data_IF_457741294168
#
_entry.id   IF_457741294168
#
_cell.length_a   1.000
_cell.length_b   1.000
_cell.length_c   1.000
_cell.angle_alpha   90.00
_cell.angle_beta   90.00
_cell.angle_gamma   90.00
#
_symmetry.space_group_name_H-M   'P 1'
#
loop_
_entity.id
_entity.type
_entity.pdbx_description
1 polymer ?
2 non-polymer ?
3 water ?
#
# COMPACT_ATOMS: atom_id res chain seq x y z
N UNK A 7 -2.98 -18.21 0.97
CA UNK A 7 -2.43 -18.36 -0.37
C UNK A 7 -3.54 -18.52 -1.40
N UNK A 8 -4.01 -17.40 -1.94
CA UNK A 8 -5.04 -17.43 -2.97
C UNK A 8 -4.43 -17.00 -4.30
N UNK A 9 -4.79 -17.69 -5.37
CA UNK A 9 -4.29 -17.35 -6.69
C UNK A 9 -5.25 -16.36 -7.35
N UNK A 10 -4.70 -15.49 -8.20
CA UNK A 10 -5.50 -14.52 -8.94
C UNK A 10 -6.09 -15.18 -10.18
N UNK A 11 -7.20 -14.64 -10.66
CA UNK A 11 -7.92 -15.25 -11.79
C UNK A 11 -7.28 -14.90 -13.14
N UNK A 12 -6.00 -14.57 -13.11
CA UNK A 12 -5.34 -13.99 -14.27
C UNK A 12 -4.23 -14.86 -14.85
N UNK A 13 -3.87 -15.93 -14.14
CA UNK A 13 -2.80 -16.81 -14.58
C UNK A 13 -1.58 -16.77 -13.67
N UNK A 14 -0.49 -17.38 -14.15
CA UNK A 14 0.72 -17.53 -13.34
C UNK A 14 1.51 -16.24 -13.19
N UNK A 15 1.38 -15.33 -14.15
CA UNK A 15 2.04 -14.04 -14.02
C UNK A 15 1.18 -12.91 -14.54
N UNK A 16 1.56 -11.69 -14.20
CA UNK A 16 0.77 -10.54 -14.61
C UNK A 16 0.66 -10.49 -16.13
N UNK A 17 -0.54 -10.21 -16.62
CA UNK A 17 -0.75 -10.09 -18.06
C UNK A 17 0.01 -8.90 -18.64
N UNK A 18 0.47 -7.99 -17.78
CA UNK A 18 1.18 -6.81 -18.23
C UNK A 18 2.60 -7.10 -18.70
N UNK A 19 3.17 -8.20 -18.21
CA UNK A 19 4.54 -8.57 -18.57
C UNK A 19 4.61 -9.20 -19.95
N UNK A 20 5.50 -8.67 -20.78
CA UNK A 20 5.69 -9.15 -22.13
C UNK A 20 6.58 -10.40 -22.16
N UNK A 21 7.53 -10.45 -21.24
CA UNK A 21 8.48 -11.55 -21.16
C UNK A 21 8.18 -12.43 -19.95
N UNK A 22 8.78 -13.61 -19.93
CA UNK A 22 8.63 -14.53 -18.79
C UNK A 22 9.20 -13.91 -17.51
N UNK A 23 8.43 -14.03 -16.43
CA UNK A 23 8.81 -13.44 -15.14
C UNK A 23 9.59 -14.47 -14.31
N UNK A 24 10.74 -14.03 -13.80
CA UNK A 24 11.58 -14.87 -12.95
C UNK A 24 11.57 -14.24 -11.56
N UNK A 25 10.75 -14.78 -10.65
CA UNK A 25 10.50 -14.17 -9.34
C UNK A 25 11.79 -13.86 -8.57
N UNK A 26 12.75 -14.77 -8.64
CA UNK A 26 13.96 -14.66 -7.84
C UNK A 26 15.08 -13.85 -8.46
N UNK A 27 14.89 -13.41 -9.70
CA UNK A 27 15.94 -12.66 -10.39
C UNK A 27 15.46 -11.30 -10.93
N UNK A 28 14.14 -11.13 -11.03
CA UNK A 28 13.58 -9.91 -11.61
C UNK A 28 13.11 -8.92 -10.55
N UNK A 29 13.10 -7.64 -10.92
CA UNK A 29 12.45 -6.63 -10.11
C UNK A 29 10.97 -6.97 -10.06
N UNK A 30 10.31 -6.62 -8.97
CA UNK A 30 8.91 -7.01 -8.80
C UNK A 30 8.12 -5.99 -7.99
N UNK A 31 6.79 -6.07 -8.09
CA UNK A 31 5.91 -5.17 -7.34
C UNK A 31 5.00 -5.95 -6.39
N UNK A 32 4.63 -5.28 -5.29
CA UNK A 32 3.72 -5.83 -4.32
C UNK A 32 2.64 -4.80 -4.02
N UNK A 33 1.38 -5.21 -4.12
CA UNK A 33 0.27 -4.34 -3.76
C UNK A 33 -0.25 -4.77 -2.40
N UNK A 34 -0.28 -3.82 -1.47
CA UNK A 34 -0.75 -4.08 -0.12
C UNK A 34 -2.12 -3.43 0.05
N UNK A 35 -3.11 -4.24 0.42
CA UNK A 35 -4.47 -3.75 0.64
C UNK A 35 -4.91 -3.94 2.07
N UNK A 36 -5.35 -2.86 2.71
CA UNK A 36 -5.92 -2.93 4.04
C UNK A 36 -7.43 -2.74 4.00
N UNK A 37 -8.14 -3.66 4.63
CA UNK A 37 -9.61 -3.64 4.66
C UNK A 37 -10.12 -3.46 6.09
N UNK A 38 -11.22 -2.73 6.26
CA UNK A 38 -11.87 -2.62 7.56
C UNK A 38 -12.68 -3.88 7.84
N UNK A 49 -18.45 -7.11 -1.11
CA UNK A 49 -17.14 -7.05 -0.45
C UNK A 49 -16.86 -5.63 0.05
N UNK A 50 -15.78 -5.49 0.81
CA UNK A 50 -15.46 -4.21 1.44
C UNK A 50 -14.60 -3.35 0.53
N UNK A 51 -14.65 -2.04 0.76
CA UNK A 51 -13.74 -1.10 0.11
C UNK A 51 -12.33 -1.30 0.68
N UNK A 52 -11.31 -0.93 -0.10
CA UNK A 52 -9.95 -0.97 0.40
C UNK A 52 -9.55 0.41 0.92
N UNK A 53 -9.17 0.49 2.18
CA UNK A 53 -8.85 1.77 2.82
C UNK A 53 -7.36 2.07 2.89
N UNK A 54 -6.53 1.04 2.81
CA UNK A 54 -5.10 1.21 2.60
C UNK A 54 -4.78 0.59 1.25
N UNK A 55 -4.08 1.35 0.41
CA UNK A 55 -3.77 0.93 -0.95
C UNK A 55 -2.35 1.34 -1.31
N UNK A 56 -1.38 0.50 -0.93
CA UNK A 56 0.03 0.83 -1.12
C UNK A 56 0.67 -0.12 -2.11
N UNK A 57 1.29 0.47 -3.14
CA UNK A 57 2.04 -0.31 -4.12
C UNK A 57 3.52 -0.08 -3.88
N UNK A 58 4.27 -1.17 -3.76
CA UNK A 58 5.70 -1.09 -3.56
C UNK A 58 6.39 -1.78 -4.73
N UNK A 59 7.32 -1.07 -5.38
CA UNK A 59 8.11 -1.67 -6.44
C UNK A 59 9.54 -1.85 -5.96
N UNK A 60 10.05 -3.06 -6.19
CA UNK A 60 11.39 -3.42 -5.74
C UNK A 60 12.32 -3.58 -6.92
N UNK A 61 13.37 -2.77 -6.94
CA UNK A 61 14.41 -2.87 -7.93
C UNK A 61 15.50 -3.78 -7.42
N UNK A 62 15.56 -5.00 -7.97
CA UNK A 62 16.48 -6.02 -7.48
C UNK A 62 17.95 -5.65 -7.59
N UNK A 63 18.37 -5.21 -8.76
CA UNK A 63 19.78 -4.91 -9.00
C UNK A 63 20.25 -3.72 -8.16
N UNK A 64 19.36 -2.77 -7.92
CA UNK A 64 19.71 -1.59 -7.13
C UNK A 64 19.44 -1.78 -5.64
N UNK A 65 18.71 -2.84 -5.30
CA UNK A 65 18.33 -3.09 -3.91
C UNK A 65 17.58 -1.90 -3.32
N UNK A 66 16.60 -1.40 -4.05
CA UNK A 66 15.80 -0.25 -3.62
C UNK A 66 14.32 -0.56 -3.67
N UNK A 67 13.55 0.18 -2.87
CA UNK A 67 12.11 0.07 -2.91
C UNK A 67 11.52 1.46 -3.07
N UNK A 68 10.44 1.55 -3.84
CA UNK A 68 9.66 2.79 -3.94
C UNK A 68 8.23 2.50 -3.57
N UNK A 69 7.70 3.26 -2.62
CA UNK A 69 6.33 3.07 -2.17
C UNK A 69 5.44 4.16 -2.76
N UNK A 70 4.21 3.79 -3.07
CA UNK A 70 3.23 4.71 -3.60
C UNK A 70 1.90 4.39 -2.95
N UNK A 71 1.25 5.40 -2.39
CA UNK A 71 -0.09 5.22 -1.86
C UNK A 71 -1.07 5.70 -2.92
N UNK A 72 -2.02 4.86 -3.31
CA UNK A 72 -3.06 5.28 -4.25
C UNK A 72 -4.21 5.90 -3.47
N UNK A 73 -4.49 7.19 -3.71
CA UNK A 73 -5.56 7.85 -2.95
C UNK A 73 -6.86 7.04 -3.04
N UNK A 74 -7.52 6.79 -1.93
CA UNK A 74 -8.69 5.91 -1.94
C UNK A 74 -9.80 6.48 -2.82
N UNK A 75 -9.83 7.81 -2.96
CA UNK A 75 -10.84 8.48 -3.77
C UNK A 75 -10.34 8.82 -5.18
N UNK A 76 -9.17 8.32 -5.55
CA UNK A 76 -8.63 8.58 -6.89
C UNK A 76 -9.65 8.19 -7.96
N UNK A 77 -9.85 9.11 -8.90
CA UNK A 77 -10.85 8.99 -9.96
C UNK A 77 -10.26 8.17 -11.11
N UNK A 78 -10.59 6.89 -11.16
CA UNK A 78 -9.96 5.96 -12.09
C UNK A 78 -10.99 5.06 -12.74
N UNK A 79 -10.64 4.49 -13.89
CA UNK A 79 -11.53 3.54 -14.51
C UNK A 79 -11.44 2.21 -13.77
N UNK A 80 -12.60 1.72 -13.33
CA UNK A 80 -12.68 0.39 -12.76
C UNK A 80 -13.24 -0.52 -13.85
N UNK A 81 -12.44 -1.48 -14.32
CA UNK A 81 -12.93 -2.34 -15.40
C UNK A 81 -14.30 -2.95 -15.10
N UNK A 82 -15.25 -2.75 -16.00
CA UNK A 82 -16.59 -3.29 -15.86
C UNK A 82 -17.55 -2.36 -15.12
N UNK A 83 -17.03 -1.26 -14.58
CA UNK A 83 -17.83 -0.39 -13.73
C UNK A 83 -17.68 1.10 -14.01
N UNK A 84 -16.84 1.46 -14.97
CA UNK A 84 -16.65 2.85 -15.34
C UNK A 84 -15.76 3.61 -14.37
N UNK A 85 -15.67 4.92 -14.56
CA UNK A 85 -14.88 5.78 -13.68
C UNK A 85 -15.54 5.91 -12.31
N UNK A 86 -14.72 5.83 -11.26
CA UNK A 86 -15.22 5.74 -9.88
C UNK A 86 -14.04 5.92 -8.94
N UNK A 87 -14.31 5.94 -7.62
CA UNK A 87 -13.25 5.99 -6.62
C UNK A 87 -12.50 4.68 -6.61
N UNK A 88 -11.16 4.76 -6.57
CA UNK A 88 -10.33 3.57 -6.57
C UNK A 88 -10.78 2.58 -5.51
N UNK A 89 -11.18 3.10 -4.36
CA UNK A 89 -11.50 2.26 -3.19
C UNK A 89 -12.65 1.28 -3.46
N UNK A 90 -13.49 1.61 -4.43
CA UNK A 90 -14.63 0.78 -4.76
C UNK A 90 -14.28 -0.47 -5.56
N UNK A 91 -13.08 -0.50 -6.13
CA UNK A 91 -12.71 -1.65 -6.96
C UNK A 91 -12.77 -2.93 -6.14
N UNK A 92 -12.22 -2.90 -4.93
CA UNK A 92 -12.21 -4.08 -4.06
C UNK A 92 -13.63 -4.45 -3.65
N UNK A 93 -14.48 -3.45 -3.49
CA UNK A 93 -15.88 -3.69 -3.12
C UNK A 93 -16.65 -4.40 -4.24
N UNK A 94 -16.40 -4.00 -5.49
CA UNK A 94 -17.11 -4.58 -6.63
C UNK A 94 -16.58 -5.97 -7.01
N UNK A 95 -15.27 -6.18 -6.91
CA UNK A 95 -14.68 -7.40 -7.42
C UNK A 95 -13.47 -7.93 -6.67
N UNK A 96 -13.31 -7.51 -5.42
CA UNK A 96 -12.29 -8.08 -4.55
C UNK A 96 -10.88 -7.81 -5.04
N UNK A 97 -9.96 -8.67 -4.64
CA UNK A 97 -8.54 -8.44 -4.94
C UNK A 97 -8.26 -8.46 -6.44
N UNK A 98 -8.96 -9.32 -7.18
CA UNK A 98 -8.73 -9.45 -8.62
C UNK A 98 -9.00 -8.14 -9.36
N UNK A 99 -10.12 -7.51 -9.03
CA UNK A 99 -10.50 -6.27 -9.68
C UNK A 99 -9.60 -5.11 -9.25
N UNK A 100 -9.17 -5.11 -7.99
CA UNK A 100 -8.26 -4.06 -7.51
C UNK A 100 -6.93 -4.14 -8.26
N UNK A 101 -6.44 -5.36 -8.43
CA UNK A 101 -5.23 -5.58 -9.20
C UNK A 101 -5.40 -5.11 -10.66
N UNK A 102 -6.51 -5.49 -11.30
CA UNK A 102 -6.79 -5.03 -12.65
C UNK A 102 -6.81 -3.51 -12.72
N UNK A 103 -7.44 -2.89 -11.72
CA UNK A 103 -7.55 -1.43 -11.69
C UNK A 103 -6.17 -0.76 -11.57
N UNK A 104 -5.31 -1.31 -10.72
CA UNK A 104 -3.96 -0.76 -10.57
C UNK A 104 -3.14 -0.90 -11.85
N UNK A 105 -3.18 -2.09 -12.46
CA UNK A 105 -2.40 -2.35 -13.66
C UNK A 105 -2.81 -1.44 -14.80
N UNK A 106 -4.10 -1.14 -14.91
CA UNK A 106 -4.58 -0.26 -15.97
C UNK A 106 -4.18 1.19 -15.68
N UNK A 107 -4.35 1.59 -14.43
CA UNK A 107 -4.05 2.97 -14.02
C UNK A 107 -2.56 3.31 -14.21
N UNK A 108 -1.69 2.40 -13.78
CA UNK A 108 -0.25 2.67 -13.79
C UNK A 108 0.52 1.98 -14.93
N UNK A 109 -0.18 1.14 -15.69
CA UNK A 109 0.41 0.43 -16.82
C UNK A 109 1.69 -0.30 -16.43
N UNK A 110 1.63 -1.01 -15.30
CA UNK A 110 2.74 -1.83 -14.83
C UNK A 110 2.17 -3.13 -14.30
N UNK A 111 3.01 -4.15 -14.18
CA UNK A 111 2.50 -5.37 -13.55
C UNK A 111 2.38 -5.25 -12.04
N UNK A 112 1.36 -5.88 -11.49
CA UNK A 112 1.26 -6.09 -10.06
C UNK A 112 1.54 -7.57 -9.87
N UNK A 113 2.74 -7.88 -9.38
CA UNK A 113 3.18 -9.26 -9.32
C UNK A 113 2.58 -9.97 -8.12
N UNK A 114 2.61 -9.32 -6.97
CA UNK A 114 2.07 -9.90 -5.75
C UNK A 114 1.07 -8.97 -5.10
N UNK A 115 0.10 -9.56 -4.42
CA UNK A 115 -0.88 -8.78 -3.67
C UNK A 115 -1.06 -9.38 -2.27
N UNK A 116 -1.12 -8.50 -1.28
CA UNK A 116 -1.31 -8.88 0.11
C UNK A 116 -2.52 -8.13 0.68
N UNK A 117 -3.49 -8.88 1.20
CA UNK A 117 -4.70 -8.30 1.76
C UNK A 117 -4.78 -8.59 3.27
N UNK A 118 -5.02 -7.54 4.07
CA UNK A 118 -5.04 -7.66 5.53
C UNK A 118 -6.16 -6.82 6.14
N UNK A 119 -6.78 -7.34 7.19
CA UNK A 119 -7.78 -6.56 7.93
C UNK A 119 -7.16 -5.92 9.16
N UNK A 120 -7.99 -5.27 9.99
CA UNK A 120 -7.51 -4.58 11.19
C UNK A 120 -6.82 -5.55 12.15
N UNK A 121 -7.48 -6.66 12.41
CA UNK A 121 -7.02 -7.62 13.40
C UNK A 121 -5.64 -8.14 13.07
N UNK A 122 -5.45 -8.54 11.82
CA UNK A 122 -4.16 -9.07 11.37
C UNK A 122 -3.07 -8.03 11.58
N UNK A 123 -3.36 -6.79 11.21
CA UNK A 123 -2.40 -5.70 11.37
C UNK A 123 -2.00 -5.51 12.83
N UNK A 124 -2.99 -5.42 13.72
CA UNK A 124 -2.74 -5.19 15.14
C UNK A 124 -1.94 -6.36 15.72
N UNK A 125 -2.30 -7.58 15.32
CA UNK A 125 -1.63 -8.77 15.83
C UNK A 125 -0.19 -8.84 15.35
N UNK A 126 0.05 -8.41 14.11
CA UNK A 126 1.40 -8.42 13.55
C UNK A 126 2.28 -7.44 14.35
N UNK A 127 1.77 -6.24 14.54
CA UNK A 127 2.50 -5.22 15.28
C UNK A 127 2.80 -5.73 16.70
N UNK A 128 1.84 -6.36 17.35
CA UNK A 128 2.05 -6.87 18.70
C UNK A 128 3.03 -8.04 18.74
N UNK A 129 3.01 -8.89 17.71
CA UNK A 129 3.95 -10.00 17.64
C UNK A 129 5.38 -9.51 17.49
N UNK A 130 5.52 -8.33 16.86
CA UNK A 130 6.83 -7.70 16.68
C UNK A 130 7.24 -6.86 17.89
N UNK A 131 6.48 -6.97 18.97
CA UNK A 131 6.71 -6.17 20.19
C UNK A 131 6.61 -4.67 19.90
N UNK A 132 5.72 -4.31 18.98
CA UNK A 132 5.46 -2.93 18.63
C UNK A 132 6.31 -2.43 17.48
N UNK A 133 5.98 -1.24 16.97
CA UNK A 133 6.77 -0.62 15.93
C UNK A 133 7.12 0.80 16.31
N UNK A 134 8.31 1.23 15.88
CA UNK A 134 8.83 2.53 16.23
C UNK A 134 8.28 3.61 15.29
N UNK A 135 7.71 4.66 15.88
CA UNK A 135 7.19 5.80 15.14
C UNK A 135 7.64 7.07 15.85
N UNK A 136 8.11 8.05 15.10
CA UNK A 136 8.41 9.36 15.68
C UNK A 136 7.21 10.28 15.45
N UNK A 137 6.42 10.49 16.50
CA UNK A 137 5.25 11.34 16.42
C UNK A 137 5.67 12.81 16.52
N UNK A 138 5.09 13.66 15.67
CA UNK A 138 5.58 15.03 15.55
C UNK A 138 4.51 16.12 15.70
N UNK A 139 3.23 15.73 15.70
CA UNK A 139 2.15 16.70 15.60
C UNK A 139 1.15 16.62 16.75
N UNK A 140 0.96 17.74 17.43
CA UNK A 140 -0.07 17.83 18.48
C UNK A 140 -1.44 17.67 17.84
N UNK A 141 -1.61 18.18 16.62
CA UNK A 141 -2.87 18.02 15.90
C UNK A 141 -3.23 16.54 15.72
N UNK A 142 -2.26 15.74 15.30
CA UNK A 142 -2.48 14.31 15.09
C UNK A 142 -2.78 13.61 16.42
N UNK A 143 -2.03 13.96 17.46
CA UNK A 143 -2.26 13.41 18.78
C UNK A 143 -3.68 13.69 19.25
N UNK A 144 -4.13 14.93 19.13
CA UNK A 144 -5.47 15.31 19.57
C UNK A 144 -6.54 14.61 18.74
N UNK A 145 -6.32 14.48 17.43
CA UNK A 145 -7.32 13.84 16.59
C UNK A 145 -7.46 12.35 16.94
N UNK A 146 -6.35 11.69 17.23
CA UNK A 146 -6.37 10.28 17.61
C UNK A 146 -7.06 10.11 18.97
N UNK A 147 -6.80 11.03 19.89
CA UNK A 147 -7.54 11.05 21.16
C UNK A 147 -9.04 11.07 20.91
N UNK A 148 -9.46 11.96 20.02
CA UNK A 148 -10.87 12.08 19.69
C UNK A 148 -11.39 10.82 19.00
N UNK A 149 -10.68 10.37 17.97
CA UNK A 149 -11.05 9.15 17.24
C UNK A 149 -11.32 7.98 18.19
N UNK A 150 -10.48 7.86 19.22
CA UNK A 150 -10.50 6.69 20.08
C UNK A 150 -11.14 6.95 21.44
N UNK A 151 -11.82 8.08 21.58
CA UNK A 151 -12.39 8.47 22.87
C UNK A 151 -11.36 8.31 23.98
N UNK A 152 -10.13 8.69 23.69
CA UNK A 152 -9.07 8.77 24.67
C UNK A 152 -8.38 7.46 25.02
N UNK A 153 -8.76 6.39 24.32
CA UNK A 153 -8.11 5.10 24.54
C UNK A 153 -6.67 5.10 24.02
N UNK A 154 -6.41 5.87 22.97
CA UNK A 154 -5.05 6.00 22.46
C UNK A 154 -4.54 7.41 22.65
N UNK A 155 -3.49 7.54 23.46
CA UNK A 155 -2.85 8.82 23.71
C UNK A 155 -1.36 8.74 23.35
N UNK A 156 -1.03 9.22 22.16
CA UNK A 156 0.34 9.20 21.69
C UNK A 156 1.11 10.37 22.27
N UNK A 157 2.44 10.26 22.27
CA UNK A 157 3.31 11.31 22.77
C UNK A 157 4.30 11.69 21.68
N UNK A 158 4.67 12.96 21.62
CA UNK A 158 5.67 13.39 20.67
C UNK A 158 7.00 12.68 20.93
N UNK A 159 7.78 12.49 19.87
CA UNK A 159 9.07 11.85 19.97
C UNK A 159 9.06 10.42 19.47
N UNK A 160 10.18 9.74 19.63
CA UNK A 160 10.33 8.39 19.11
C UNK A 160 9.86 7.37 20.15
N UNK A 161 8.84 6.60 19.78
CA UNK A 161 8.24 5.67 20.71
C UNK A 161 7.90 4.38 20.00
N UNK A 162 7.76 3.31 20.76
CA UNK A 162 7.34 2.03 20.20
C UNK A 162 5.86 1.88 20.49
N UNK A 163 5.06 1.85 19.43
CA UNK A 163 3.60 1.77 19.52
C UNK A 163 3.14 0.32 19.48
N UNK A 164 2.17 -0.02 20.33
CA UNK A 164 1.57 -1.35 20.25
C UNK A 164 0.57 -1.36 19.11
N UNK A 165 -0.08 -2.50 18.88
CA UNK A 165 -0.97 -2.64 17.74
C UNK A 165 -2.15 -1.68 17.78
N UNK A 166 -2.76 -1.52 18.95
CA UNK A 166 -3.91 -0.62 19.09
C UNK A 166 -3.50 0.80 18.69
N UNK A 167 -2.34 1.23 19.18
CA UNK A 167 -1.85 2.58 18.93
C UNK A 167 -1.51 2.78 17.46
N UNK A 168 -0.82 1.79 16.89
CA UNK A 168 -0.44 1.84 15.48
C UNK A 168 -1.66 1.86 14.56
N UNK A 169 -2.67 1.07 14.90
CA UNK A 169 -3.91 1.02 14.12
C UNK A 169 -4.61 2.38 14.14
N UNK A 170 -4.70 3.00 15.31
CA UNK A 170 -5.29 4.32 15.45
C UNK A 170 -4.53 5.34 14.58
N UNK A 171 -3.21 5.25 14.62
CA UNK A 171 -2.34 6.15 13.86
C UNK A 171 -2.57 6.04 12.34
N UNK A 172 -2.69 4.82 11.82
CA UNK A 172 -2.89 4.63 10.38
C UNK A 172 -4.35 4.83 9.95
N UNK A 173 -5.26 5.01 10.90
CA UNK A 173 -6.66 5.20 10.56
C UNK A 173 -7.09 6.65 10.58
N UNK A 174 -6.40 7.48 11.36
CA UNK A 174 -6.85 8.86 11.55
C UNK A 174 -6.79 9.67 10.23
N UNK A 175 -7.79 10.52 10.03
CA UNK A 175 -7.90 11.32 8.81
C UNK A 175 -8.45 12.71 9.09
N UNK A 181 0.34 15.74 6.97
CA UNK A 181 0.62 14.39 6.51
C UNK A 181 -0.68 13.64 6.18
N UNK A 182 -0.73 13.02 5.00
CA UNK A 182 -1.91 12.27 4.59
C UNK A 182 -1.94 10.94 5.32
N UNK A 183 -3.11 10.32 5.36
CA UNK A 183 -3.27 8.99 5.93
C UNK A 183 -2.42 7.97 5.16
N UNK A 184 -2.41 8.09 3.84
CA UNK A 184 -1.59 7.21 3.03
C UNK A 184 -0.14 7.28 3.45
N UNK A 185 0.33 8.47 3.79
CA UNK A 185 1.73 8.63 4.19
C UNK A 185 2.00 8.00 5.56
N UNK A 186 1.03 8.10 6.48
CA UNK A 186 1.16 7.39 7.76
C UNK A 186 1.19 5.87 7.57
N UNK A 187 0.39 5.38 6.62
CA UNK A 187 0.35 3.96 6.32
C UNK A 187 1.70 3.48 5.81
N UNK A 188 2.29 4.24 4.89
CA UNK A 188 3.59 3.87 4.34
C UNK A 188 4.66 3.96 5.41
N UNK A 189 4.56 4.95 6.29
CA UNK A 189 5.49 5.12 7.41
C UNK A 189 5.50 3.90 8.31
N UNK A 190 4.32 3.44 8.69
CA UNK A 190 4.21 2.30 9.59
C UNK A 190 4.60 1.01 8.88
N UNK A 191 4.26 0.89 7.60
CA UNK A 191 4.62 -0.29 6.84
C UNK A 191 6.13 -0.44 6.82
N UNK A 192 6.85 0.64 6.55
CA UNK A 192 8.31 0.56 6.55
C UNK A 192 8.86 0.28 7.95
N UNK A 193 8.19 0.79 8.98
CA UNK A 193 8.61 0.55 10.37
C UNK A 193 8.45 -0.92 10.75
N UNK A 194 7.37 -1.54 10.28
CA UNK A 194 7.14 -2.95 10.49
C UNK A 194 8.30 -3.77 9.91
N UNK A 195 8.69 -3.42 8.69
CA UNK A 195 9.81 -4.09 8.03
C UNK A 195 11.10 -3.90 8.85
N UNK A 196 11.36 -2.69 9.30
CA UNK A 196 12.56 -2.45 10.09
C UNK A 196 12.55 -3.27 11.39
N UNK A 197 11.38 -3.40 12.01
CA UNK A 197 11.32 -4.12 13.28
C UNK A 197 11.50 -5.62 13.06
N UNK A 198 11.02 -6.09 11.92
CA UNK A 198 11.14 -7.51 11.58
C UNK A 198 12.60 -7.88 11.37
N UNK A 199 13.41 -6.92 10.88
CA UNK A 199 14.85 -7.12 10.81
C UNK A 199 15.37 -7.51 12.19
N UNK A 200 15.03 -6.69 13.17
CA UNK A 200 15.52 -6.86 14.54
C UNK A 200 15.37 -8.29 15.02
N UNK A 218 -4.86 -12.61 7.06
CA UNK A 218 -4.01 -12.06 6.01
C UNK A 218 -3.93 -13.02 4.82
N UNK A 219 -4.17 -12.50 3.62
CA UNK A 219 -4.25 -13.34 2.43
C UNK A 219 -3.42 -12.78 1.28
N UNK A 220 -2.67 -13.64 0.61
CA UNK A 220 -1.75 -13.20 -0.44
C UNK A 220 -1.68 -14.23 -1.56
N UNK A 221 -1.09 -13.84 -2.68
CA UNK A 221 -1.06 -14.73 -3.85
C UNK A 221 0.29 -15.40 -4.09
N UNK A 222 1.12 -15.47 -3.06
CA UNK A 222 2.33 -16.26 -3.14
C UNK A 222 2.43 -17.12 -1.88
N UNK A 223 3.06 -18.29 -2.01
CA UNK A 223 3.16 -19.20 -0.87
C UNK A 223 3.97 -18.55 0.25
N UNK A 224 3.80 -19.08 1.46
CA UNK A 224 4.57 -18.57 2.59
C UNK A 224 6.06 -18.84 2.36
N UNK A 225 6.36 -19.94 1.68
CA UNK A 225 7.74 -20.28 1.36
C UNK A 225 8.37 -19.23 0.45
N UNK A 226 7.61 -18.75 -0.54
CA UNK A 226 8.10 -17.72 -1.44
C UNK A 226 8.21 -16.40 -0.70
N UNK A 227 7.21 -16.10 0.11
CA UNK A 227 7.22 -14.88 0.92
C UNK A 227 8.50 -14.85 1.75
N UNK A 228 8.77 -15.93 2.48
CA UNK A 228 9.97 -16.04 3.29
C UNK A 228 11.25 -15.97 2.46
N UNK A 229 11.20 -16.48 1.24
CA UNK A 229 12.34 -16.40 0.34
C UNK A 229 12.69 -14.97 -0.03
N UNK A 230 11.69 -14.09 -0.05
CA UNK A 230 11.89 -12.70 -0.41
C UNK A 230 12.34 -11.85 0.78
N UNK A 231 12.22 -12.41 1.97
CA UNK A 231 12.42 -11.62 3.19
C UNK A 231 13.84 -11.07 3.34
N UNK A 232 14.86 -11.89 3.03
CA UNK A 232 16.22 -11.37 3.14
C UNK A 232 16.46 -10.18 2.22
N UNK A 233 15.94 -10.25 1.00
CA UNK A 233 16.09 -9.13 0.08
C UNK A 233 15.35 -7.91 0.60
N UNK A 234 14.13 -8.12 1.07
CA UNK A 234 13.27 -7.01 1.48
C UNK A 234 13.79 -6.30 2.73
N UNK A 235 14.58 -7.01 3.54
CA UNK A 235 15.09 -6.46 4.79
C UNK A 235 16.55 -5.98 4.67
N UNK A 236 17.07 -5.92 3.44
CA UNK A 236 18.45 -5.49 3.22
C UNK A 236 18.51 -4.47 2.10
N UNK A 237 17.51 -3.60 2.05
CA UNK A 237 17.42 -2.60 0.98
C UNK A 237 18.40 -1.47 1.27
N UNK A 238 19.04 -0.97 0.21
CA UNK A 238 19.96 0.15 0.34
C UNK A 238 19.21 1.46 0.42
N UNK A 239 17.99 1.50 -0.13
CA UNK A 239 17.18 2.71 -0.09
C UNK A 239 15.69 2.39 -0.09
N UNK A 240 14.92 3.23 0.59
CA UNK A 240 13.47 3.20 0.55
C UNK A 240 12.98 4.61 0.27
N UNK A 241 12.16 4.75 -0.77
CA UNK A 241 11.66 6.06 -1.16
C UNK A 241 10.16 6.01 -1.35
N UNK A 242 9.55 7.20 -1.35
CA UNK A 242 8.12 7.33 -1.58
C UNK A 242 7.91 8.26 -2.76
N UNK A 243 6.84 7.99 -3.50
CA UNK A 243 6.42 8.89 -4.55
C UNK A 243 4.93 9.15 -4.37
N UNK A 244 4.44 10.21 -4.98
CA UNK A 244 3.10 10.67 -4.68
C UNK A 244 2.37 11.04 -5.96
N UNK A 245 1.12 10.61 -6.03
CA UNK A 245 0.25 11.02 -7.12
C UNK A 245 -0.48 12.29 -6.69
N UNK A 246 -0.28 13.36 -7.44
CA UNK A 246 -0.89 14.64 -7.12
C UNK A 246 -2.18 14.80 -7.89
N UNK A 247 -2.97 15.80 -7.52
CA UNK A 247 -4.26 16.01 -8.17
C UNK A 247 -5.08 17.05 -7.47
N UNK A 248 -6.38 17.07 -7.77
CA UNK A 248 -7.26 18.06 -7.16
C UNK A 248 -8.64 17.47 -6.90
N UNK A 249 -9.35 18.12 -5.98
CA UNK A 249 -10.70 17.68 -5.63
C UNK A 249 -11.64 17.85 -6.83
N UNK A 250 -12.34 16.78 -7.14
CA UNK A 250 -13.30 16.77 -8.23
C UNK A 250 -14.64 16.31 -7.67
N UNK A 251 -15.61 17.22 -7.67
CA UNK A 251 -16.89 16.99 -7.00
C UNK A 251 -18.05 17.38 -7.92
N UNK A 252 -18.25 16.62 -9.00
CA UNK A 252 -19.23 16.98 -10.03
C UNK A 252 -20.67 17.06 -9.53
N UNK A 253 -21.04 16.21 -8.58
CA UNK A 253 -22.42 16.19 -8.09
C UNK A 253 -22.55 15.54 -6.72
N UNK A 254 -21.86 16.09 -5.73
CA UNK A 254 -22.02 15.65 -4.35
C UNK A 254 -21.39 14.30 -4.05
N UNK A 255 -20.46 13.88 -4.90
CA UNK A 255 -19.60 12.75 -4.59
C UNK A 255 -18.17 13.22 -4.79
N UNK A 256 -17.34 13.00 -3.78
CA UNK A 256 -15.96 13.46 -3.82
C UNK A 256 -15.06 12.47 -4.53
N UNK A 257 -14.34 12.97 -5.55
CA UNK A 257 -13.27 12.22 -6.17
C UNK A 257 -11.97 13.02 -6.10
N UNK A 258 -10.85 12.33 -6.26
CA UNK A 258 -9.56 12.99 -6.38
C UNK A 258 -9.10 12.79 -7.81
N UNK A 259 -9.16 13.85 -8.60
CA UNK A 259 -8.72 13.76 -9.99
C UNK A 259 -7.21 13.85 -10.07
N UNK A 260 -6.60 12.89 -10.75
CA UNK A 260 -5.14 12.80 -10.80
C UNK A 260 -4.55 13.77 -11.81
N UNK A 261 -3.48 14.44 -11.39
CA UNK A 261 -2.70 15.26 -12.30
C UNK A 261 -2.06 14.32 -13.33
N UNK A 262 -2.33 14.55 -14.61
CA UNK A 262 -1.95 13.58 -15.63
C UNK A 262 -0.45 13.63 -15.96
N UNK A 263 0.17 14.81 -15.85
CA UNK A 263 1.61 14.91 -16.07
C UNK A 263 2.39 14.16 -14.99
N UNK A 264 1.96 14.30 -13.74
CA UNK A 264 2.59 13.57 -12.64
C UNK A 264 2.32 12.08 -12.76
N UNK A 265 1.12 11.73 -13.19
CA UNK A 265 0.78 10.31 -13.34
C UNK A 265 1.69 9.67 -14.39
N UNK A 266 1.92 10.37 -15.49
CA UNK A 266 2.77 9.86 -16.56
C UNK A 266 4.21 9.72 -16.10
N UNK A 267 4.65 10.67 -15.28
CA UNK A 267 5.99 10.65 -14.70
C UNK A 267 6.16 9.46 -13.76
N UNK A 268 5.16 9.25 -12.91
CA UNK A 268 5.16 8.11 -11.99
C UNK A 268 5.16 6.78 -12.74
N UNK A 269 4.32 6.66 -13.76
CA UNK A 269 4.28 5.45 -14.58
C UNK A 269 5.64 5.11 -15.17
N UNK A 270 6.33 6.12 -15.72
CA UNK A 270 7.65 5.91 -16.32
C UNK A 270 8.67 5.47 -15.28
N UNK A 271 8.63 6.09 -14.11
CA UNK A 271 9.54 5.77 -13.03
C UNK A 271 9.36 4.32 -12.57
N UNK A 272 8.11 3.92 -12.38
CA UNK A 272 7.81 2.55 -11.95
C UNK A 272 8.11 1.55 -13.06
N UNK A 273 7.83 1.90 -14.31
CA UNK A 273 8.14 1.02 -15.41
C UNK A 273 9.64 0.81 -15.53
N UNK A 274 10.40 1.86 -15.32
CA UNK A 274 11.86 1.77 -15.39
C UNK A 274 12.39 0.92 -14.24
N UNK A 275 11.81 1.12 -13.07
CA UNK A 275 12.22 0.41 -11.87
C UNK A 275 12.01 -1.10 -12.07
N UNK A 276 10.91 -1.46 -12.71
CA UNK A 276 10.60 -2.87 -12.92
C UNK A 276 11.30 -3.43 -14.14
N UNK A 277 11.98 -2.58 -14.89
CA UNK A 277 12.70 -3.01 -16.07
C UNK A 277 11.78 -3.39 -17.21
N UNK A 278 10.59 -2.80 -17.23
CA UNK A 278 9.62 -3.02 -18.31
C UNK A 278 9.43 -1.74 -19.10
#
# INVERSE_FOLDING_TARGET
MASKEAHVSLARGEQSVKRIKEFDPGKDSFSVLLLGIDAREKNGETVDQARSDANVLVTFNRKEKTAKMLSIPRDAYVNIPGHGYDKFTHAHAYGGVDLTVKTVEEMLDIPVDYVVESNFTAFEDVVNELNGVKVTVKSDKVIQQIKKDTKGKVVLQKGTHTLDGEEALAYVRTRKADSDLLRGQRQMEVLSAIIDKSKSLSSIPAYDDIVDTMGQNLKMNLSLKDAIGLFPFITSLKSVESIQLTGYDYEPAGVYYFKLNQQKLQEVKKELQNDLGVLEHHHHHH
#
